data_IF_347039666665
#
_entry.id   IF_347039666665
#
_cell.length_a   1.000
_cell.length_b   1.000
_cell.length_c   1.000
_cell.angle_alpha   90.00
_cell.angle_beta   90.00
_cell.angle_gamma   90.00
#
_symmetry.space_group_name_H-M   'P 1'
#
loop_
_entity.id
_entity.type
_entity.pdbx_description
1 polymer ?
#
# COMPACT_ATOMS: atom_id res chain seq x y z
N UNK A 1 34.10 -21.28 18.23
CA UNK A 1 33.23 -21.68 17.14
C UNK A 1 31.43 -21.36 18.31
N UNK A 2 31.15 -20.64 18.02
CA UNK A 2 29.37 -20.12 18.93
C UNK A 2 29.32 -18.73 18.97
N UNK A 3 29.55 -18.12 17.54
CA UNK A 3 29.19 -16.66 17.70
C UNK A 3 28.06 -15.98 16.17
N UNK A 4 28.58 -16.88 15.64
CA UNK A 4 27.21 -16.90 13.90
C UNK A 4 25.86 -17.44 14.18
N UNK A 5 25.45 -18.03 15.19
CA UNK A 5 24.26 -18.68 15.15
C UNK A 5 23.37 -18.09 16.03
N UNK A 6 23.33 -16.79 16.44
CA UNK A 6 22.05 -16.22 17.16
C UNK A 6 21.85 -15.25 16.61
N UNK A 7 21.99 -14.83 15.59
CA UNK A 7 22.31 -13.43 14.84
C UNK A 7 21.06 -13.75 13.73
N UNK A 8 21.09 -15.13 12.86
CA UNK A 8 20.32 -15.73 12.31
C UNK A 8 18.73 -16.06 12.68
N UNK A 9 18.66 -16.36 14.08
CA UNK A 9 17.69 -16.81 15.39
C UNK A 9 16.14 -15.84 15.05
N UNK A 10 17.62 -14.18 15.49
CA UNK A 10 16.90 -13.29 15.61
C UNK A 10 16.21 -12.69 14.57
N UNK A 11 16.73 -12.47 13.45
CA UNK A 11 16.04 -11.66 12.05
C UNK A 11 15.18 -12.76 11.78
N UNK A 12 14.71 -13.92 11.92
CA UNK A 12 13.55 -14.73 11.57
C UNK A 12 12.66 -14.33 12.13
N UNK A 13 12.46 -14.07 13.62
CA UNK A 13 11.75 -13.88 14.66
C UNK A 13 11.14 -12.77 14.36
N UNK A 14 12.11 -11.58 14.20
CA UNK A 14 11.81 -10.33 13.86
C UNK A 14 10.99 -9.77 12.79
N UNK A 15 11.38 -10.95 11.79
CA UNK A 15 10.42 -10.92 10.24
C UNK A 15 9.30 -11.60 10.28
N UNK A 16 8.95 -12.16 11.14
CA UNK A 16 8.05 -13.14 11.80
C UNK A 16 7.03 -12.63 12.38
N UNK A 17 7.19 -11.41 13.70
CA UNK A 17 6.59 -10.64 14.22
C UNK A 17 6.42 -9.64 13.23
N UNK A 18 6.97 -9.27 12.60
CA UNK A 18 6.54 -7.92 11.37
C UNK A 18 5.63 -8.53 9.87
N UNK A 19 5.79 -9.74 10.29
CA UNK A 19 4.86 -10.45 9.03
C UNK A 19 3.25 -10.62 9.96
N UNK A 20 3.34 -10.81 11.18
CA UNK A 20 2.38 -11.47 12.15
C UNK A 20 1.52 -9.29 12.03
N UNK A 21 2.38 -9.09 12.64
CA UNK A 21 1.99 -7.44 13.11
C UNK A 21 0.98 -6.88 11.60
N UNK A 22 1.52 -7.24 10.36
CA UNK A 22 1.34 -6.84 9.38
C UNK A 22 -0.24 -8.10 9.19
N UNK A 23 -0.24 -9.05 9.25
CA UNK A 23 -1.21 -9.68 8.92
C UNK A 23 -2.50 -9.70 10.16
N UNK A 24 -1.99 -9.07 11.04
CA UNK A 24 -3.04 -8.50 12.17
C UNK A 24 -4.02 -7.33 11.59
N UNK A 25 -3.77 -6.79 11.20
CA UNK A 25 -4.34 -5.63 10.10
C UNK A 25 -4.13 -4.14 10.51
N UNK A 26 -3.84 -4.27 11.81
CA UNK A 26 -3.61 -2.70 12.38
C UNK A 26 -2.26 -2.84 12.75
N UNK A 27 -1.01 -1.80 12.17
CA UNK A 27 -0.25 -1.09 12.41
C UNK A 27 -0.46 -0.20 13.84
N UNK A 28 0.44 -0.14 15.13
CA UNK A 28 0.36 0.69 16.06
C UNK A 28 -0.11 2.11 15.32
N UNK A 29 -1.32 2.87 15.10
CA UNK A 29 -1.72 4.04 14.31
C UNK A 29 -1.31 4.87 15.09
N UNK A 30 -0.58 4.79 16.32
CA UNK A 30 0.30 6.09 17.10
C UNK A 30 1.68 6.02 16.83
N UNK A 31 2.11 4.86 16.00
CA UNK A 31 3.22 5.56 14.82
C UNK A 31 3.38 6.20 13.61
N UNK A 32 2.11 6.24 13.10
CA UNK A 32 1.74 6.86 11.59
C UNK A 32 2.01 8.18 11.64
N UNK A 33 2.46 8.99 10.89
CA UNK A 33 2.56 10.67 10.51
C UNK A 33 1.07 11.31 10.11
N UNK A 34 0.84 12.12 10.98
CA UNK A 34 -0.60 12.70 10.95
C UNK A 34 -1.32 13.19 10.10
N UNK A 35 -0.32 13.44 8.86
CA UNK A 35 -0.62 14.05 7.68
C UNK A 35 -0.89 13.66 6.59
N UNK A 36 -0.63 11.73 6.91
CA UNK A 36 -1.11 10.72 5.94
C UNK A 36 -2.32 9.11 6.73
N UNK A 37 -2.24 9.59 7.63
CA UNK A 37 -3.02 8.65 8.55
C UNK A 37 -4.69 8.60 7.93
N UNK A 38 -4.85 9.11 7.49
CA UNK A 38 -6.69 9.79 6.49
C UNK A 38 -6.22 8.44 5.44
N UNK A 39 -5.11 8.92 4.45
CA UNK A 39 -5.16 8.09 3.37
C UNK A 39 -4.48 6.24 3.69
N UNK A 40 -3.81 6.48 4.31
CA UNK A 40 -3.63 5.01 4.77
C UNK A 40 -4.99 4.03 5.17
N UNK A 41 -5.86 4.90 6.10
CA UNK A 41 -6.60 4.26 6.70
C UNK A 41 -7.70 3.99 5.25
N UNK A 42 -7.69 4.77 4.26
CA UNK A 42 -8.72 4.72 3.25
C UNK A 42 -7.98 3.28 2.28
N UNK A 43 -6.85 3.21 2.34
CA UNK A 43 -6.23 2.21 1.60
C UNK A 43 -6.42 0.16 2.54
N UNK A 44 -5.93 1.08 3.64
CA UNK A 44 -6.05 -0.70 4.74
C UNK A 44 -7.45 -0.65 4.47
N UNK A 45 -8.53 -0.46 4.38
CA UNK A 45 -10.30 -1.01 3.79
C UNK A 45 -10.60 -1.11 2.58
N UNK A 46 -9.81 -1.08 1.62
CA UNK A 46 -9.88 -1.59 0.10
C UNK A 46 -9.69 -3.05 0.08
N UNK A 47 -10.17 -3.85 -0.61
CA UNK A 47 -10.52 -5.00 -0.66
C UNK A 47 -9.28 -6.05 -1.46
N UNK A 48 -8.71 -6.78 -1.18
CA UNK A 48 -7.51 -7.54 -1.89
C UNK A 48 -6.30 -6.84 -1.82
N UNK A 49 -6.12 -5.62 -1.11
CA UNK A 49 -4.65 -5.16 -0.97
C UNK A 49 -4.21 -5.00 0.77
N UNK A 50 -3.11 -4.69 0.94
CA UNK A 50 -2.37 -4.27 2.28
C UNK A 50 -1.56 -3.50 2.49
N UNK A 51 -1.42 -2.12 2.84
CA UNK A 51 -0.49 -1.01 2.86
C UNK A 51 0.55 -1.60 3.57
N UNK A 52 1.50 -1.37 3.24
CA UNK A 52 2.88 -1.78 3.48
C UNK A 52 4.18 -0.97 4.07
N UNK A 53 4.00 0.15 3.55
CA UNK A 53 4.57 1.80 4.06
C UNK A 53 3.95 2.65 3.55
N UNK A 54 4.11 3.59 4.25
CA UNK A 54 4.06 5.18 3.91
C UNK A 54 4.46 6.18 4.77
N UNK A 55 4.37 7.71 4.01
CA UNK A 55 5.44 8.57 4.94
C UNK A 55 4.68 10.00 4.68
N UNK A 56 4.04 10.91 5.42
CA UNK A 56 3.69 12.04 5.24
C UNK A 56 4.84 13.20 4.57
N UNK A 57 5.74 12.83 4.66
CA UNK A 57 7.11 13.63 3.71
C UNK A 57 7.73 14.40 4.63
N UNK A 58 8.47 15.63 4.81
CA UNK A 58 9.11 15.54 6.06
C UNK A 58 9.82 17.10 5.14
N UNK A 59 9.34 17.98 4.37
CA UNK A 59 9.86 19.25 4.09
C UNK A 59 10.93 20.19 5.28
N UNK A 60 11.02 19.76 6.68
CA UNK A 60 11.97 20.58 7.74
C UNK A 60 13.36 19.86 6.99
N UNK A 61 12.95 18.38 7.00
CA UNK A 61 14.63 17.18 6.92
C UNK A 61 14.77 17.59 5.26
N UNK A 62 13.30 17.73 4.10
CA UNK A 62 14.00 16.61 2.81
C UNK A 62 13.97 17.80 1.95
N UNK A 63 13.36 18.85 2.38
CA UNK A 63 13.13 20.54 2.15
C UNK A 63 12.53 20.31 0.31
N UNK A 64 13.27 20.64 -1.06
CA UNK A 64 12.64 20.51 -2.40
C UNK A 64 12.46 19.14 -2.76
N UNK A 65 12.87 18.08 -1.88
CA UNK A 65 12.69 16.61 -2.56
C UNK A 65 11.72 15.84 -1.51
N UNK A 66 11.07 16.60 -0.50
CA UNK A 66 9.94 15.81 0.60
C UNK A 66 8.90 15.61 -0.62
N UNK A 67 8.45 14.54 -0.29
CA UNK A 67 7.41 13.47 -1.22
C UNK A 67 6.88 12.79 0.04
N UNK A 68 5.38 12.72 0.16
CA UNK A 68 4.76 11.83 0.51
C UNK A 68 4.49 10.79 -0.21
N UNK A 69 4.36 9.35 0.63
CA UNK A 69 4.08 7.87 0.03
C UNK A 69 3.13 6.89 0.64
N UNK A 70 2.54 6.02 -0.36
CA UNK A 70 1.63 4.96 0.43
C UNK A 70 2.11 3.80 -0.82
N UNK A 71 2.33 2.76 -0.30
CA UNK A 71 2.50 1.61 -0.72
C UNK A 71 1.91 0.77 -0.47
N UNK A 72 1.29 -0.65 -1.17
CA UNK A 72 0.82 -1.21 -0.90
C UNK A 72 1.42 -2.88 -1.53
N UNK A 73 0.31 -3.94 -1.22
CA UNK A 73 0.60 -5.12 -1.93
C UNK A 73 -0.59 -5.81 -2.42
N UNK A 74 -1.02 -6.49 -3.02
CA UNK A 74 -1.87 -7.69 -3.58
C UNK A 74 -2.50 -8.96 -2.61
N UNK A 75 -3.30 -8.92 -1.66
CA UNK A 75 -3.39 -10.20 -0.88
C UNK A 75 -3.93 -11.65 -2.28
N UNK A 76 -3.41 -12.70 -1.41
CA UNK A 76 -4.02 -13.90 -2.26
C UNK A 76 -5.53 -13.86 -2.91
N UNK A 77 -5.53 -14.77 -3.45
CA UNK A 77 -7.27 -14.66 -3.86
C UNK A 77 -7.87 -15.89 -2.90
N UNK A 78 -6.88 -16.46 -2.33
CA UNK A 78 -6.97 -17.67 -0.89
C UNK A 78 -6.67 -17.70 0.42
N UNK A 79 -7.21 -17.27 0.76
CA UNK A 79 -6.45 -16.58 2.17
C UNK A 79 -5.80 -17.59 2.89
N UNK A 80 -6.36 -18.75 2.63
CA UNK A 80 -5.26 -20.28 3.49
C UNK A 80 -4.07 -20.12 2.86
N UNK A 81 -3.42 -19.57 1.63
CA UNK A 81 -2.43 -20.38 0.63
C UNK A 81 -1.73 -18.87 0.02
N UNK A 82 -0.73 -19.17 -0.22
CA UNK A 82 -0.15 -17.89 -0.98
C UNK A 82 -0.16 -17.60 -1.94
N UNK A 83 0.10 -16.29 -2.23
CA UNK A 83 -0.49 -15.56 -3.74
C UNK A 83 0.42 -16.37 -4.86
N UNK A 84 1.69 -17.50 -4.77
CA UNK A 84 2.14 -17.62 -5.71
C UNK A 84 1.18 -18.81 -6.38
N UNK A 85 0.53 -19.51 -5.37
CA UNK A 85 -0.23 -21.02 -4.75
C UNK A 85 -1.97 -20.35 -6.04
N UNK A 86 -2.36 -19.26 -5.08
CA UNK A 86 -4.11 -19.06 -5.46
C UNK A 86 -3.71 -18.06 -6.74
N UNK A 87 -3.04 -17.36 -7.15
CA UNK A 87 -3.16 -15.97 -7.76
C UNK A 87 -3.26 -14.93 -6.60
N UNK A 88 -3.55 -13.73 -7.18
CA UNK A 88 -3.88 -12.39 -6.46
C UNK A 88 -5.29 -12.38 -6.66
N UNK A 89 -5.71 -11.45 -5.58
CA UNK A 89 -6.82 -11.44 -4.99
C UNK A 89 -7.57 -10.46 -5.59
N UNK A 90 -8.91 -11.32 -6.68
CA UNK A 90 -9.29 -11.02 -7.83
C UNK A 90 -9.70 -9.15 -7.78
N UNK A 91 -10.61 -8.78 -6.46
CA UNK A 91 -10.92 -7.22 -6.84
C UNK A 91 -9.47 -6.09 -6.26
N UNK A 92 -8.77 -6.95 -5.57
CA UNK A 92 -7.40 -6.46 -5.11
C UNK A 92 -6.56 -5.95 -6.58
N UNK A 93 -6.39 -7.06 -7.84
CA UNK A 93 -5.98 -6.65 -8.51
C UNK A 93 -6.87 -5.57 -9.48
N UNK A 94 -8.16 -5.57 -9.64
CA UNK A 94 -8.85 -4.43 -10.20
C UNK A 94 -8.87 -2.98 -9.33
N UNK A 95 -8.66 -3.24 -8.27
CA UNK A 95 -8.14 -1.84 -7.35
C UNK A 95 -7.19 -1.58 -7.78
N UNK A 96 -6.22 -2.17 -8.08
CA UNK A 96 -4.41 -1.56 -8.13
C UNK A 96 -4.51 -1.39 -9.06
N UNK A 97 -4.83 -1.89 -10.84
CA UNK A 97 -5.49 -1.17 -11.99
C UNK A 97 -5.97 0.38 -11.52
N UNK A 98 -7.36 0.47 -10.81
CA UNK A 98 -7.72 1.33 -10.95
C UNK A 98 -6.80 2.70 -10.18
N UNK A 99 -6.30 2.35 -9.12
CA UNK A 99 -5.37 3.31 -8.52
C UNK A 99 -4.11 3.85 -9.11
N UNK A 100 -3.71 2.87 -10.11
CA UNK A 100 -2.06 3.05 -10.90
C UNK A 100 -3.04 4.03 -12.16
N UNK A 101 -3.77 3.74 -12.68
CA UNK A 101 -4.80 4.57 -13.32
C UNK A 101 -4.71 6.05 -13.43
N UNK A 102 -5.46 6.43 -12.12
CA UNK A 102 -5.79 7.46 -11.53
C UNK A 102 -4.53 8.35 -11.52
N UNK A 103 -3.57 7.92 -10.72
CA UNK A 103 -2.28 8.34 -10.45
C UNK A 103 -1.81 8.54 -11.82
N UNK A 104 -1.71 7.48 -12.55
CA UNK A 104 -1.29 8.24 -14.26
C UNK A 104 -1.83 9.32 -15.01
N UNK A 105 -3.36 9.61 -14.37
CA UNK A 105 -4.29 10.31 -14.42
C UNK A 105 -3.82 11.73 -14.05
N UNK A 106 -3.42 11.59 -12.88
CA UNK A 106 -3.18 12.88 -12.45
C UNK A 106 -1.75 13.36 -12.79
N UNK A 107 -0.27 12.58 -12.79
CA UNK A 107 0.41 12.54 -13.86
C UNK A 107 0.23 13.71 -14.93
N UNK A 108 -0.71 12.81 -15.96
CA UNK A 108 -1.15 13.06 -17.05
C UNK A 108 -1.80 14.87 -16.97
N UNK A 109 -2.42 15.33 -16.27
CA UNK A 109 -2.91 16.57 -15.84
C UNK A 109 -2.19 17.39 -15.15
N UNK A 110 -0.57 16.84 -14.87
CA UNK A 110 0.58 17.96 -14.56
C UNK A 110 1.04 17.77 -12.95
N UNK A 111 -0.05 17.10 -12.61
CA UNK A 111 0.34 16.78 -11.20
C UNK A 111 1.46 16.08 -11.08
N UNK A 112 2.54 16.66 -10.17
CA UNK A 112 3.89 15.58 -9.41
C UNK A 112 3.89 14.51 -8.71
N UNK A 113 2.43 13.52 -9.15
CA UNK A 113 2.20 12.35 -8.66
C UNK A 113 2.81 11.64 -9.38
N UNK A 114 4.00 10.20 -8.60
CA UNK A 114 4.55 9.43 -9.45
C UNK A 114 3.99 7.63 -9.14
N UNK A 115 4.17 7.27 -9.76
CA UNK A 115 3.60 5.22 -9.57
C UNK A 115 5.41 4.51 -10.20
N UNK A 116 5.46 3.51 -9.18
CA UNK A 116 6.13 2.79 -8.90
C UNK A 116 6.11 1.50 -8.77
N UNK A 117 7.00 0.44 -8.90
CA UNK A 117 6.95 -0.65 -8.35
C UNK A 117 8.42 -1.28 -7.79
N UNK A 118 8.35 -2.11 -6.67
CA UNK A 118 9.47 -2.28 -6.11
C UNK A 118 9.22 -3.86 -5.52
N UNK A 119 10.31 -4.46 -5.58
CA UNK A 119 10.40 -5.69 -4.93
C UNK A 119 11.14 -5.98 -3.58
N UNK A 120 10.79 -6.37 -2.59
CA UNK A 120 10.84 -6.55 -1.04
C UNK A 120 12.16 -6.95 -1.18
N UNK A 121 13.12 -6.36 -0.44
CA UNK A 121 14.21 -7.23 0.09
C UNK A 121 14.07 -9.03 0.29
N UNK A 122 14.80 -9.30 -0.05
CA UNK A 122 16.47 -9.53 -0.38
C UNK A 122 16.21 -9.54 -2.12
N UNK A 123 15.24 -8.99 -2.66
CA UNK A 123 14.90 -8.91 -4.14
C UNK A 123 15.14 -10.29 -4.93
N UNK A 124 14.70 -11.21 -4.22
CA UNK A 124 14.52 -12.31 -4.79
C UNK A 124 12.81 -12.88 -4.44
N UNK A 125 12.32 -11.74 -5.94
CA UNK A 125 11.12 -12.09 -6.17
C UNK A 125 11.29 -12.84 -7.01
N UNK A 126 10.65 -14.18 -6.79
CA UNK A 126 10.64 -14.95 -8.37
C UNK A 126 9.40 -14.60 -9.26
N UNK A 127 8.85 -14.89 -10.41
CA UNK A 127 7.62 -15.13 -11.22
C UNK A 127 6.56 -15.59 -10.18
N UNK A 128 5.71 -14.94 -9.56
CA UNK A 128 4.53 -14.97 -8.80
C UNK A 128 4.47 -14.39 -7.83
N UNK A 129 5.29 -13.70 -6.82
CA UNK A 129 5.32 -12.64 -5.73
C UNK A 129 4.59 -11.66 -5.88
N UNK A 130 4.16 -10.80 -5.00
CA UNK A 130 3.50 -9.50 -5.03
C UNK A 130 4.88 -8.85 -4.76
N UNK A 131 4.31 -7.47 -6.10
CA UNK A 131 5.29 -6.71 -6.72
C UNK A 131 4.49 -5.63 -5.02
N UNK A 132 5.58 -4.47 -4.23
CA UNK A 132 4.91 -3.51 -4.02
C UNK A 132 4.52 -2.42 -4.70
N UNK A 133 3.72 -2.18 -4.58
CA UNK A 133 3.23 -0.78 -5.51
C UNK A 133 3.07 0.27 -5.18
N UNK A 134 3.54 1.28 -5.23
CA UNK A 134 3.57 2.63 -4.64
C UNK A 134 2.63 4.02 -5.36
N UNK A 135 2.80 4.88 -4.90
CA UNK A 135 2.65 6.36 -5.10
C UNK A 135 2.97 7.12 -4.29
N UNK A 136 3.83 8.15 -4.77
CA UNK A 136 4.27 9.08 -4.33
C UNK A 136 3.26 10.83 -4.29
N UNK A 137 3.80 11.63 -4.21
CA UNK A 137 3.25 13.08 -4.33
C UNK A 137 4.68 13.85 -3.57
N UNK A 138 4.98 14.72 -4.54
CA UNK A 138 6.08 15.99 -4.29
C UNK A 138 4.75 16.93 -3.79
N UNK A 139 6.00 17.77 -2.29
CA UNK A 139 5.54 18.55 -1.30
C UNK A 139 5.68 19.57 -1.89
N UNK A 140 6.42 20.05 -3.35
CA UNK A 140 7.41 21.27 -3.63
C UNK A 140 7.14 20.95 -5.07
N UNK A 141 6.68 22.04 -6.14
CA UNK A 141 6.70 22.25 -7.29
C UNK A 141 5.65 23.16 -7.67
N UNK A 142 5.51 23.36 -8.70
CA UNK A 142 4.14 23.74 -10.08
C UNK A 142 2.67 23.45 -9.57
N UNK A 143 3.02 22.35 -9.05
CA UNK A 143 1.49 21.44 -9.18
C UNK A 143 1.32 20.43 -7.86
N UNK A 144 1.54 20.32 -7.23
CA UNK A 144 1.58 19.47 -5.74
C UNK A 144 0.46 19.09 -5.32
N UNK A 145 -0.01 18.08 -4.57
CA UNK A 145 -0.96 17.54 -4.17
C UNK A 145 -0.41 16.92 -2.90
N UNK A 146 -0.77 17.26 -1.97
CA UNK A 146 -1.45 16.75 -0.44
C UNK A 146 -1.52 15.58 -0.67
N UNK A 147 -1.64 13.98 0.98
CA UNK A 147 -2.44 13.00 1.43
C UNK A 147 -3.70 13.42 0.80
N UNK A 148 -4.19 14.29 1.75
CA UNK A 148 -5.45 14.88 1.95
C UNK A 148 -6.28 15.62 0.45
N UNK A 149 -5.46 16.08 0.47
CA UNK A 149 -6.40 16.42 -1.15
C UNK A 149 -6.03 15.15 -2.45
N UNK A 150 -4.82 14.39 -2.06
CA UNK A 150 -5.37 12.87 -3.29
C UNK A 150 -6.21 12.31 -2.97
N UNK A 151 -6.61 11.92 -2.04
CA UNK A 151 -7.15 11.12 -1.39
C UNK A 151 -9.04 11.74 -1.49
N UNK A 152 -9.40 12.86 -1.35
CA UNK A 152 -10.38 13.74 -2.11
C UNK A 152 -10.57 13.48 -3.51
N UNK A 153 -9.32 13.67 -4.14
CA UNK A 153 -9.51 13.53 -5.70
C UNK A 153 -10.11 12.14 -5.79
N UNK A 154 -9.16 10.84 -5.07
CA UNK A 154 -9.64 9.53 -5.12
C UNK A 154 -10.63 9.33 -4.85
N UNK A 155 -11.55 9.97 -4.29
CA UNK A 155 -13.11 9.05 -3.59
C UNK A 155 -13.70 10.11 -5.21
N UNK A 156 -13.48 11.48 -5.09
CA UNK A 156 -14.24 11.94 -6.52
C UNK A 156 -14.10 11.30 -7.58
N UNK A 157 -13.02 10.61 -7.89
CA UNK A 157 -12.93 10.00 -9.28
C UNK A 157 -13.57 8.75 -9.28
N UNK A 158 -13.29 7.92 -7.79
CA UNK A 158 -14.09 6.25 -7.91
C UNK A 158 -15.39 6.62 -7.72
N UNK A 159 -16.47 8.01 -7.35
CA UNK A 159 -17.80 7.78 -7.41
C UNK A 159 -18.31 8.08 -8.58
N UNK A 160 -17.46 8.27 -9.58
CA UNK A 160 -17.84 8.72 -11.58
C UNK A 160 -16.68 7.06 -12.28
N UNK A 161 -16.16 6.17 -11.64
CA UNK A 161 -15.35 5.71 -12.52
C UNK A 161 -14.85 4.26 -11.60
N UNK A 162 -15.09 4.60 -10.14
CA UNK A 162 -14.87 3.05 -9.07
C UNK A 162 -16.04 1.82 -9.97
N UNK A 163 -15.67 0.85 -9.21
CA UNK A 163 -16.16 -0.45 -9.54
C UNK A 163 -16.67 -1.29 -8.77
N UNK A 164 -16.93 -0.45 -7.48
CA UNK A 164 -17.86 -0.95 -6.21
C UNK A 164 -17.93 0.25 -5.25
N UNK A 165 -18.57 -0.02 -4.41
CA UNK A 165 -18.45 1.12 -2.89
C UNK A 165 -17.27 1.01 -2.02
N UNK A 166 -16.93 1.80 -2.00
CA UNK A 166 -15.83 2.24 -1.38
C UNK A 166 -15.90 2.15 0.16
N UNK A 167 -17.29 2.05 1.04
CA UNK A 167 -17.84 1.88 2.14
C UNK A 167 -18.26 0.23 2.31
N UNK A 168 -18.34 -0.01 1.61
CA UNK A 168 -18.40 -2.11 1.54
C UNK A 168 -17.19 -2.78 1.28
N UNK A 169 -16.34 -2.17 1.31
CA UNK A 169 -15.35 -2.92 0.70
C UNK A 169 -14.63 -3.48 1.80
N UNK A 170 -15.30 -2.87 3.16
CA UNK A 170 -14.78 -3.28 4.22
C UNK A 170 -15.58 -4.65 4.88
N UNK A 171 -16.73 -5.08 4.79
CA UNK A 171 -17.90 -5.95 4.85
C UNK A 171 -17.48 -7.23 4.21
N UNK A 172 -16.70 -7.90 5.01
CA UNK A 172 -16.96 -9.18 4.53
C UNK A 172 -18.23 -9.53 4.74
N UNK A 173 -18.86 -10.65 3.85
CA UNK A 173 -19.85 -10.38 3.66
C UNK A 173 -20.45 -12.02 4.90
N UNK A 174 -21.13 -12.00 5.60
CA UNK A 174 -21.12 -13.00 6.53
C UNK A 174 -22.10 -14.05 5.65
N UNK A 175 -20.90 -14.77 4.99
CA UNK A 175 -21.39 -16.00 4.21
C UNK A 175 -20.68 -16.29 3.64
N UNK A 176 -19.37 -15.70 2.87
CA UNK A 176 -17.95 -16.38 2.18
C UNK A 176 -17.34 -16.52 3.09
N UNK A 177 -17.47 -18.48 3.52
CA UNK A 177 -16.53 -19.22 3.76
C UNK A 177 -16.35 -20.63 2.88
N UNK A 178 -15.32 -21.07 2.87
CA UNK A 178 -15.29 -22.00 1.24
C UNK A 178 -16.18 -23.11 1.36
#
# INVERSE_FOLDING_TARGET
MNHEQNDADGIDEMLDEEISAFETGAPPWDALDPGIVSLVRAFSRMPGIITVSSCEGHPERDGEKADWHIGWKLRSADAAVSIIDAGPHPEGWLLTEWLLWHANDLGRAGYDIIRSTSIPAPFLNFPGRALTFWVHGSLSGEKTMSPDEYLASLRETWEKTGYGDLEDAGAVRPGDSP
#
